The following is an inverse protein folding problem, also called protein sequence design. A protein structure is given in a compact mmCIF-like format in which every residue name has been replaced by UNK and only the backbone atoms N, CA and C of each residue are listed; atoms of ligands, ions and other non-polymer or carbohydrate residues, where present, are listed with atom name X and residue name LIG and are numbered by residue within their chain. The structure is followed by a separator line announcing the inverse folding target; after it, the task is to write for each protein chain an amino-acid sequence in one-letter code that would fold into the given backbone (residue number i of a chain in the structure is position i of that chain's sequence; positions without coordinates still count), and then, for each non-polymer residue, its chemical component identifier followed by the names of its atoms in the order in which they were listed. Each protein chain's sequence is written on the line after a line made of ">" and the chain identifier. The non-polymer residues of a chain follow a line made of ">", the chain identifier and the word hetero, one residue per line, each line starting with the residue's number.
data_IF_495652906519
#
_entry.id   IF_495652906519
#
_cell.length_a   1.000
_cell.length_b   1.000
_cell.length_c   1.000
_cell.angle_alpha   90.00
_cell.angle_beta   90.00
_cell.angle_gamma   90.00
#
_symmetry.space_group_name_H-M   'P 1'
#
loop_
_entity.id
_entity.type
_entity.pdbx_description
1 polymer ?
#
# COMPACT_ATOMS: atom_id res chain seq x y z
N UNK A 1 -20.59 69.42 2.22
CA UNK A 1 -19.22 69.51 1.46
C UNK A 1 -18.60 68.11 1.75
N UNK A 2 -18.01 67.02 1.00
CA UNK A 2 -17.16 66.05 1.04
C UNK A 2 -16.82 65.24 2.03
N UNK A 3 -16.12 64.08 1.76
CA UNK A 3 -16.08 62.52 0.76
C UNK A 3 -16.57 61.74 1.33
N UNK A 4 -17.10 60.41 1.57
CA UNK A 4 -16.66 59.26 1.39
C UNK A 4 -14.74 58.83 1.42
N UNK A 5 -14.73 57.38 2.28
CA UNK A 5 -14.06 56.43 1.33
C UNK A 5 -14.42 55.12 2.85
N UNK A 6 -15.27 54.42 2.11
CA UNK A 6 -14.45 52.62 2.74
C UNK A 6 -13.95 52.17 1.61
N UNK A 7 -12.54 51.69 2.36
CA UNK A 7 -11.71 50.69 1.83
C UNK A 7 -11.12 50.14 2.57
N UNK A 8 -11.10 48.74 3.27
CA UNK A 8 -10.78 47.61 2.63
C UNK A 8 -9.27 47.45 2.08
N UNK A 9 -8.98 46.26 3.09
CA UNK A 9 -7.89 45.87 2.67
C UNK A 9 -7.71 44.65 3.92
N UNK A 10 -8.50 43.46 3.25
CA UNK A 10 -8.01 42.10 2.82
C UNK A 10 -6.72 41.91 3.31
N UNK A 11 -6.41 40.99 3.60
CA UNK A 11 -5.68 39.78 3.82
C UNK A 11 -4.56 39.75 3.06
N UNK A 12 -3.41 39.96 4.75
CA UNK A 12 -1.95 39.43 4.26
C UNK A 12 -2.32 37.91 5.13
N UNK A 13 -2.71 37.32 4.53
CA UNK A 13 -2.50 35.87 4.78
C UNK A 13 -1.31 35.64 3.92
N UNK A 14 -0.31 35.41 4.28
CA UNK A 14 0.79 34.30 3.45
C UNK A 14 0.38 33.73 3.25
N UNK A 15 -0.71 33.29 2.03
CA UNK A 15 -0.08 32.09 1.16
C UNK A 15 1.01 31.56 1.36
N UNK A 16 1.43 30.69 2.42
CA UNK A 16 1.97 29.56 1.66
C UNK A 16 1.70 28.79 0.44
N UNK A 17 1.95 29.39 -0.38
CA UNK A 17 2.01 28.02 -1.58
C UNK A 17 3.02 27.64 -1.12
N UNK A 18 2.90 26.35 -0.95
CA UNK A 18 4.44 25.57 -0.98
C UNK A 18 4.17 25.12 -2.05
N UNK A 19 4.76 25.57 -2.78
CA UNK A 19 5.04 25.34 -4.36
C UNK A 19 5.56 23.61 -3.83
N UNK A 20 4.65 22.85 -4.81
CA UNK A 20 4.56 21.34 -4.76
C UNK A 20 5.94 21.04 -5.58
N UNK A 21 6.64 20.81 -4.60
CA UNK A 21 7.99 20.54 -5.72
C UNK A 21 7.65 19.60 -6.71
N UNK A 22 8.51 19.53 -7.87
CA UNK A 22 8.09 18.46 -9.07
C UNK A 22 7.97 17.25 -8.58
N UNK A 23 6.96 16.52 -9.30
CA UNK A 23 7.62 14.90 -9.21
C UNK A 23 8.24 14.48 -9.82
N UNK A 24 9.23 13.49 -8.68
CA UNK A 24 10.75 13.27 -8.85
C UNK A 24 10.56 11.35 -9.64
N UNK A 25 9.50 11.35 -9.70
CA UNK A 25 8.86 9.70 -9.70
C UNK A 25 9.85 9.07 -8.94
N UNK A 26 10.09 9.05 -7.83
CA UNK A 26 10.56 8.17 -6.58
C UNK A 26 9.91 8.46 -5.43
N UNK A 27 10.02 7.24 -4.62
CA UNK A 27 9.57 7.10 -3.28
C UNK A 27 10.87 7.00 -2.51
N UNK A 28 10.31 7.60 -1.15
CA UNK A 28 11.58 7.57 0.15
C UNK A 28 11.16 6.44 0.83
N UNK A 29 12.29 5.92 1.82
CA UNK A 29 12.24 4.82 2.30
C UNK A 29 10.98 4.45 3.27
N UNK A 30 10.67 5.14 3.81
CA UNK A 30 8.97 5.17 4.79
C UNK A 30 8.02 4.85 3.48
N UNK A 31 8.34 5.16 2.46
CA UNK A 31 6.87 4.69 1.62
C UNK A 31 6.95 4.00 0.72
N UNK A 32 8.25 3.15 0.46
CA UNK A 32 8.74 2.20 -0.15
C UNK A 32 8.18 1.02 0.80
N UNK A 33 8.30 1.09 2.25
CA UNK A 33 7.83 0.39 2.91
C UNK A 33 6.20 0.23 3.39
N UNK A 34 5.61 1.18 2.84
CA UNK A 34 4.19 1.03 3.03
C UNK A 34 3.75 0.36 1.72
N UNK A 35 4.41 0.65 0.69
CA UNK A 35 4.21 -0.24 -0.58
C UNK A 35 4.44 -1.63 -0.61
N UNK A 36 5.72 -1.98 -0.07
CA UNK A 36 5.66 -3.64 0.32
C UNK A 36 4.43 -4.15 0.89
N UNK A 37 4.45 -3.29 2.31
CA UNK A 37 3.08 -3.30 2.98
C UNK A 37 1.52 -3.66 2.41
N UNK A 38 1.73 -3.06 1.94
CA UNK A 38 0.33 -3.40 0.80
C UNK A 38 0.42 -4.02 -0.10
N UNK A 39 1.40 -4.27 -0.88
CA UNK A 39 1.48 -5.59 -2.00
C UNK A 39 1.20 -6.83 -0.94
N UNK A 40 2.22 -6.79 0.19
CA UNK A 40 2.42 -8.13 0.85
C UNK A 40 0.56 -8.47 1.16
N UNK A 41 -0.04 -7.63 1.40
CA UNK A 41 -1.19 -7.58 2.17
C UNK A 41 -2.29 -8.24 0.90
N UNK A 42 -2.06 -7.57 -0.67
CA UNK A 42 -2.62 -8.20 -1.81
C UNK A 42 -2.31 -9.68 -2.08
N UNK A 43 -1.35 -9.91 -1.98
CA UNK A 43 -0.40 -11.04 -2.47
C UNK A 43 -1.67 -12.17 -1.16
N UNK A 44 -1.39 -12.02 0.06
CA UNK A 44 -1.81 -12.84 0.75
C UNK A 44 -3.33 -13.39 0.61
N UNK A 45 -4.14 -12.16 0.76
CA UNK A 45 -5.58 -12.08 0.61
C UNK A 45 -5.61 -13.04 -0.81
N UNK A 46 -5.34 -12.72 -1.88
CA UNK A 46 -5.09 -13.69 -3.27
C UNK A 46 -4.89 -15.02 -2.94
N UNK A 47 -3.65 -15.41 -2.25
CA UNK A 47 -2.92 -16.73 -1.84
C UNK A 47 -3.81 -17.43 -0.98
N UNK A 48 -4.25 -16.60 0.31
CA UNK A 48 -5.34 -17.47 1.01
C UNK A 48 -6.48 -17.68 0.67
N UNK A 49 -7.37 -17.13 -0.33
CA UNK A 49 -8.14 -17.48 -0.78
C UNK A 49 -8.28 -18.16 -1.68
N UNK A 50 -7.26 -18.45 -2.78
CA UNK A 50 -6.91 -19.80 -2.88
C UNK A 50 -6.57 -21.07 -2.32
N UNK A 51 -6.22 -20.27 -1.68
CA UNK A 51 -5.82 -21.92 -0.36
C UNK A 51 -7.06 -22.78 0.27
N UNK A 52 -8.06 -21.69 0.51
CA UNK A 52 -8.88 -22.35 1.66
C UNK A 52 -10.21 -22.77 0.56
N UNK A 53 -9.98 -22.62 -0.55
CA UNK A 53 -10.91 -23.68 -2.01
C UNK A 53 -10.72 -25.03 -1.81
N UNK A 54 -9.04 -25.31 -1.51
CA UNK A 54 -8.94 -26.71 -1.74
C UNK A 54 -8.39 -27.48 -0.63
N UNK A 55 -6.84 -26.80 -0.24
CA UNK A 55 -5.91 -27.58 0.73
C UNK A 55 -5.66 -26.71 1.91
N UNK A 56 -6.27 -25.75 2.62
CA UNK A 56 -5.97 -25.22 3.96
C UNK A 56 -7.52 -24.35 4.02
N UNK A 57 -8.43 -24.98 4.95
CA UNK A 57 -9.84 -24.68 4.77
C UNK A 57 -9.58 -23.48 5.89
N UNK A 58 -10.69 -22.46 5.91
CA UNK A 58 -10.29 -21.09 6.45
C UNK A 58 -9.13 -19.87 7.26
N UNK A 59 -8.23 -19.86 5.55
CA UNK A 59 -7.16 -19.58 5.13
C UNK A 59 -7.71 -18.11 5.36
N UNK A 60 -8.78 -18.26 4.46
CA UNK A 60 -9.35 -16.71 3.47
C UNK A 60 -9.98 -16.32 5.67
N UNK A 61 -10.55 -16.74 5.98
CA UNK A 61 -10.82 -16.03 7.49
C UNK A 61 -10.15 -15.72 8.59
N UNK A 62 -8.84 -16.63 8.24
CA UNK A 62 -7.68 -16.13 8.98
C UNK A 62 -7.23 -15.11 8.86
N UNK A 63 -7.17 -14.78 7.61
CA UNK A 63 -6.34 -12.96 6.70
C UNK A 63 -7.38 -12.13 7.42
N UNK A 64 -8.60 -12.42 7.06
CA UNK A 64 -9.88 -11.79 7.60
C UNK A 64 -9.33 -11.12 8.59
N UNK A 65 -9.10 -11.83 9.91
CA UNK A 65 -9.11 -11.87 11.12
C UNK A 65 -7.81 -10.84 11.69
N UNK A 66 -6.77 -10.89 11.12
CA UNK A 66 -5.68 -10.52 10.68
C UNK A 66 -5.48 -9.02 10.44
N UNK A 67 -6.35 -9.08 9.22
CA UNK A 67 -6.69 -7.35 8.97
C UNK A 67 -7.44 -7.00 9.50
N UNK A 68 -8.65 -6.90 10.45
CA UNK A 68 -9.62 -6.77 11.28
C UNK A 68 -8.60 -6.22 12.08
N UNK A 69 -7.46 -7.11 13.10
CA UNK A 69 -7.04 -6.91 14.29
C UNK A 69 -5.96 -5.48 13.82
N UNK A 70 -5.39 -5.36 12.89
CA UNK A 70 -4.42 -4.64 12.30
C UNK A 70 -4.88 -3.59 11.31
N UNK A 71 -6.32 -3.14 11.37
CA UNK A 71 -6.84 -2.18 10.62
C UNK A 71 -6.01 -0.53 10.80
N UNK A 72 -6.18 -0.08 11.36
CA UNK A 72 -5.42 1.33 11.91
C UNK A 72 -3.69 0.99 11.48
N UNK A 73 -2.96 -0.32 11.50
CA UNK A 73 -1.78 -0.11 10.52
C UNK A 73 -1.54 -0.26 9.15
N UNK A 74 -2.65 -1.27 8.71
CA UNK A 74 -3.07 -1.20 7.01
C UNK A 74 -3.43 -0.43 6.01
N UNK A 75 -4.23 0.58 7.08
CA UNK A 75 -4.90 1.67 6.51
C UNK A 75 -3.48 2.71 6.43
N UNK A 76 -2.76 3.07 7.17
CA UNK A 76 -1.63 3.66 7.35
C UNK A 76 -0.84 3.35 6.04
N UNK A 77 -0.30 2.62 6.26
CA UNK A 77 -0.06 2.12 4.82
C UNK A 77 -0.74 1.84 3.55
N UNK A 78 -1.93 1.92 3.44
CA UNK A 78 -2.35 2.66 2.00
C UNK A 78 -2.50 3.81 1.67
N UNK A 79 -2.70 4.53 3.01
CA UNK A 79 -3.02 5.99 3.13
C UNK A 79 -1.73 6.68 2.44
N UNK A 80 -0.20 6.27 3.26
CA UNK A 80 0.88 6.32 2.94
C UNK A 80 1.42 6.70 1.19
N UNK A 81 1.03 4.78 0.79
CA UNK A 81 0.87 4.58 -0.57
C UNK A 81 0.16 5.19 -1.65
N UNK A 82 -1.18 5.48 -1.64
CA UNK A 82 -1.43 6.61 -2.45
C UNK A 82 -1.12 7.87 -2.26
N UNK A 83 -0.55 8.56 -1.38
CA UNK A 83 0.09 9.89 -0.97
C UNK A 83 1.22 9.97 -1.74
N UNK A 84 2.15 8.76 -1.65
CA UNK A 84 3.24 8.64 -2.48
C UNK A 84 3.16 8.45 -3.73
N UNK A 85 2.01 7.71 -4.70
CA UNK A 85 1.66 7.58 -5.80
C UNK A 85 0.94 8.68 -6.85
N UNK A 86 0.15 9.43 -5.55
CA UNK A 86 -0.27 10.77 -6.05
C UNK A 86 0.24 11.82 -6.50
N UNK A 87 1.31 12.18 -5.32
CA UNK A 87 2.50 12.99 -5.70
C UNK A 87 3.34 13.05 -6.74
N UNK A 88 3.52 11.40 -6.47
CA UNK A 88 4.78 10.98 -7.77
C UNK A 88 4.29 11.21 -9.28
N UNK A 89 3.04 10.78 -9.23
CA UNK A 89 2.33 10.84 -10.97
C UNK A 89 1.14 11.34 -10.85
N UNK A 90 1.04 12.55 -11.10
CA UNK A 90 -0.17 12.90 -10.65
C UNK A 90 -1.39 12.95 -11.65
N UNK A 91 -0.93 13.00 -13.14
CA UNK A 91 -2.02 12.22 -14.06
C UNK A 91 -2.66 11.20 -14.21
N UNK A 92 -1.07 10.23 -13.98
CA UNK A 92 -2.27 8.81 -14.36
C UNK A 92 -2.16 7.81 -12.67
N UNK A 93 -1.26 8.21 -11.81
CA UNK A 93 -1.34 7.96 -10.44
C UNK A 93 -2.60 6.49 -10.23
N UNK A 94 -3.47 6.30 -10.29
CA UNK A 94 -4.60 5.68 -10.26
C UNK A 94 -4.74 4.59 -11.50
N UNK A 95 -4.14 4.77 -12.74
CA UNK A 95 -3.94 3.60 -13.86
C UNK A 95 -2.87 3.23 -13.51
N UNK A 96 -1.70 3.72 -12.65
CA UNK A 96 -0.42 2.83 -11.87
C UNK A 96 -0.54 2.31 -11.08
N UNK A 97 -1.24 2.86 -9.72
CA UNK A 97 -1.22 1.67 -8.95
C UNK A 97 -2.39 0.36 -9.28
N UNK A 98 -3.50 0.69 -10.16
CA UNK A 98 -4.26 -0.59 -10.37
C UNK A 98 -3.29 -1.42 -11.22
N UNK A 99 -2.72 -1.00 -12.00
CA UNK A 99 -1.87 -1.54 -13.01
C UNK A 99 -0.90 -2.25 -12.14
N UNK A 100 0.44 -1.49 -11.44
CA UNK A 100 0.91 -2.77 -10.18
C UNK A 100 -0.19 -3.51 -9.42
N UNK A 101 -1.33 -3.67 -9.06
CA UNK A 101 -2.05 -4.26 -8.27
C UNK A 101 -1.96 -5.51 -9.05
N UNK A 102 -2.66 -5.30 -9.90
CA UNK A 102 -3.27 -6.06 -10.75
C UNK A 102 -2.43 -7.01 -11.34
N UNK A 103 -0.90 -6.84 -11.96
CA UNK A 103 0.11 -7.86 -11.72
C UNK A 103 0.11 -8.24 -10.59
N UNK A 104 0.30 -7.95 -9.79
CA UNK A 104 -0.12 -8.92 -7.92
C UNK A 104 -1.25 -9.74 -8.14
N UNK A 105 -1.68 -9.81 -8.48
CA UNK A 105 -3.48 -10.36 -8.01
C UNK A 105 -3.40 -11.40 -9.15
N UNK A 106 -2.99 -11.11 -10.36
CA UNK A 106 -2.62 -12.02 -11.76
C UNK A 106 -1.30 -12.99 -11.41
N UNK A 107 -0.34 -12.79 -11.10
CA UNK A 107 0.93 -13.56 -10.41
C UNK A 107 0.67 -14.56 -9.62
N UNK A 108 -0.44 -14.05 -7.83
CA UNK A 108 -0.49 -14.67 -7.10
C UNK A 108 -1.77 -15.78 -7.31
N UNK A 109 -2.59 -15.52 -8.87
CA UNK A 109 -3.70 -16.02 -9.20
C UNK A 109 -2.91 -17.62 -10.19
N UNK A 110 -2.10 -17.19 -10.68
CA UNK A 110 -1.23 -18.10 -11.65
C UNK A 110 -0.36 -19.23 -10.75
N UNK A 111 0.13 -18.91 -9.95
CA UNK A 111 0.92 -19.70 -9.26
C UNK A 111 0.17 -21.26 -8.73
N UNK A 112 0.70 -22.23 -9.01
CA UNK A 112 -0.39 -23.82 -9.02
C UNK A 112 -0.18 -23.83 -7.21
N UNK A 113 -1.58 -24.01 -6.86
CA UNK A 113 -1.94 -24.37 -5.74
C UNK A 113 -1.67 -25.89 -5.64
N UNK A 114 -0.10 -25.91 -4.78
CA UNK A 114 -0.09 -27.02 -4.20
C UNK A 114 -0.24 -27.23 -2.34
N UNK A 115 0.16 -28.86 -2.15
CA UNK A 115 0.55 -28.34 -0.98
C UNK A 115 1.49 -27.55 -0.10
N UNK A 116 2.86 -27.74 -0.89
CA UNK A 116 3.71 -26.77 0.13
C UNK A 116 3.93 -25.45 -0.11
N UNK A 117 2.75 -24.93 -1.01
CA UNK A 117 2.53 -23.83 -1.62
C UNK A 117 1.80 -23.21 -0.14
N UNK A 118 0.57 -24.09 -0.26
CA UNK A 118 -0.65 -23.74 0.97
C UNK A 118 -0.20 -24.04 2.56
N UNK A 119 0.98 -24.71 2.83
CA UNK A 119 1.79 -24.77 3.89
C UNK A 119 2.68 -23.53 4.25
N UNK A 120 2.84 -22.95 3.19
CA UNK A 120 3.91 -22.02 3.15
C UNK A 120 2.89 -20.73 3.57
N UNK A 121 1.60 -20.74 3.29
CA UNK A 121 0.31 -19.67 3.21
C UNK A 121 0.28 -19.71 4.65
N UNK A 122 0.24 -21.29 5.14
CA UNK A 122 -0.62 -21.41 6.51
C UNK A 122 0.58 -21.13 7.50
N UNK A 123 2.18 -21.55 7.45
CA UNK A 123 3.39 -20.78 8.18
C UNK A 123 3.24 -19.55 8.52
N UNK A 124 2.97 -18.23 7.15
CA UNK A 124 3.15 -17.39 6.93
C UNK A 124 2.08 -16.88 7.79
N UNK A 125 0.73 -17.36 7.51
CA UNK A 125 -0.55 -16.79 8.41
C UNK A 125 -0.07 -16.84 10.31
N UNK A 126 0.38 -18.41 10.51
CA UNK A 126 0.64 -18.67 11.95
C UNK A 126 1.27 -17.49 12.41
N UNK A 127 2.26 -17.11 11.94
CA UNK A 127 3.44 -16.48 11.94
C UNK A 127 3.00 -14.88 12.65
N UNK A 128 2.14 -14.00 11.47
CA UNK A 128 1.18 -13.36 11.63
C UNK A 128 0.19 -13.17 12.68
N UNK A 129 -0.33 -14.09 13.13
CA UNK A 129 -1.19 -14.04 14.04
C UNK A 129 -0.64 -14.66 15.47
N UNK A 130 0.52 -15.21 15.41
CA UNK A 130 1.77 -15.17 17.06
C UNK A 130 2.38 -13.58 16.97
N UNK A 131 3.20 -13.52 16.22
CA UNK A 131 3.89 -11.97 16.06
C UNK A 131 3.22 -10.49 15.67
N UNK A 132 2.17 -10.61 15.18
CA UNK A 132 1.25 -9.62 15.26
C UNK A 132 1.58 -8.55 14.14
N UNK A 133 1.81 -7.35 13.75
CA UNK A 133 1.66 -6.13 12.15
C UNK A 133 3.32 -6.50 12.49
N UNK A 134 4.56 -6.64 13.40
CA UNK A 134 5.17 -6.16 12.96
C UNK A 134 6.54 -7.53 12.26
N UNK A 135 5.85 -9.10 12.58
CA UNK A 135 6.58 -9.96 11.50
C UNK A 135 5.83 -9.71 10.50
N UNK A 136 4.42 -9.58 9.79
CA UNK A 136 4.44 -9.04 8.42
C UNK A 136 5.08 -7.96 8.02
N UNK A 137 5.32 -7.31 8.43
CA UNK A 137 6.30 -6.10 8.22
C UNK A 137 7.55 -6.20 7.75
N UNK A 138 8.43 -7.60 8.52
CA UNK A 138 9.31 -7.87 8.31
C UNK A 138 8.79 -9.04 7.32
N UNK A 139 8.05 -9.85 6.93
CA UNK A 139 7.62 -10.39 5.64
C UNK A 139 7.01 -10.01 4.99
N UNK A 140 7.14 -8.47 4.39
CA UNK A 140 6.52 -7.77 3.38
C UNK A 140 7.58 -7.19 2.78
N UNK A 141 9.09 -7.16 3.42
CA UNK A 141 10.66 -7.21 2.69
C UNK A 141 10.94 -7.97 1.60
N UNK A 142 10.47 -9.38 1.68
CA UNK A 142 11.04 -10.35 1.38
C UNK A 142 10.07 -10.63 -0.26
N UNK A 143 8.71 -9.71 -0.44
CA UNK A 143 8.13 -9.44 -1.98
C UNK A 143 9.49 -8.26 -2.69
N UNK A 144 10.50 -8.62 -3.36
CA UNK A 144 11.37 -8.06 -3.92
C UNK A 144 11.16 -7.96 -5.64
N UNK A 145 10.43 -8.80 -5.81
CA UNK A 145 10.27 -9.11 -7.33
C UNK A 145 8.71 -8.35 -7.61
N UNK A 146 8.64 -6.87 -7.43
CA UNK A 146 7.64 -6.02 -8.19
C UNK A 146 7.68 -4.57 -7.59
N UNK A 147 8.38 -4.70 -6.67
CA UNK A 147 8.85 -3.23 -6.23
C UNK A 147 9.46 -2.38 -6.56
N UNK A 148 10.87 -2.92 -6.98
CA UNK A 148 11.57 -2.26 -7.77
C UNK A 148 11.01 -1.53 -8.73
N UNK A 149 10.83 -2.46 -9.92
CA UNK A 149 10.25 -1.65 -11.67
C UNK A 149 9.28 -0.48 -11.71
N UNK A 150 8.38 -0.61 -10.54
CA UNK A 150 7.37 0.42 -10.81
C UNK A 150 7.98 1.48 -10.71
N UNK A 151 8.77 1.92 -9.81
CA UNK A 151 8.82 3.71 -9.22
C UNK A 151 10.32 3.12 -8.34
N UNK A 152 11.45 4.84 -9.03
CA UNK A 152 12.86 4.71 -8.21
C UNK A 152 12.67 4.99 -6.65
N UNK A 153 14.26 4.61 -5.97
CA UNK A 153 14.25 4.79 -4.07
C UNK A 153 14.83 6.14 -4.31
N UNK A 154 14.40 7.42 -3.82
CA UNK A 154 14.40 8.77 -3.98
C UNK A 154 15.93 8.52 -3.05
N UNK A 155 17.21 9.40 -3.84
CA UNK A 155 17.98 9.18 -3.43
C UNK A 155 18.52 11.18 -2.61
#
# INVERSE_FOLDING_TARGET
>A
MFRAAIFLAIALSPAAAWAAAAPKKCFSLPEIKAEQEVRQGIFLREAAGRCNDRLLPGAKDRWQKIEAANGTKFRSSVDKRHKAWEREFPDDWKYKINYADGRLVTYARNIPVTEGFCDNIDEILQTIEKRGFAAFSKLSKTVRNQVIDDYKVCQ
#
